data_IF_876181606214
#
_entry.id   IF_876181606214
#
_cell.length_a   1.000
_cell.length_b   1.000
_cell.length_c   1.000
_cell.angle_alpha   90.00
_cell.angle_beta   90.00
_cell.angle_gamma   90.00
#
_symmetry.space_group_name_H-M   'P 1'
#
loop_
_entity.id
_entity.type
_entity.pdbx_description
1 polymer ?
#
# COMPACT_ATOMS: atom_id res chain seq x y z
N UNK A 1 7.25 1.53 9.66
CA UNK A 1 7.24 2.94 9.15
C UNK A 1 7.49 2.02 7.78
N UNK A 2 7.58 3.31 6.35
CA UNK A 2 7.55 2.80 5.08
C UNK A 2 8.98 3.63 5.15
N UNK A 3 9.93 2.55 4.60
CA UNK A 3 11.55 2.65 4.04
C UNK A 3 11.53 2.81 2.22
N UNK A 4 10.90 2.40 1.53
CA UNK A 4 11.09 2.52 0.20
C UNK A 4 10.15 2.31 -0.72
N UNK A 5 9.77 2.49 -1.25
CA UNK A 5 8.42 2.82 -2.56
C UNK A 5 9.26 2.04 -4.03
N UNK A 6 8.50 1.29 -4.85
CA UNK A 6 9.06 0.62 -5.61
C UNK A 6 8.33 1.41 -7.26
N UNK A 7 7.27 2.32 -6.65
CA UNK A 7 7.08 3.02 -8.02
C UNK A 7 7.01 4.28 -7.36
N UNK A 8 7.60 5.25 -8.52
CA UNK A 8 7.36 7.01 -8.49
C UNK A 8 6.53 7.49 -7.91
N UNK A 9 5.30 7.05 -8.87
CA UNK A 9 3.68 7.53 -8.91
C UNK A 9 3.27 7.09 -7.28
N UNK A 10 3.57 5.92 -6.47
CA UNK A 10 3.56 5.49 -4.93
C UNK A 10 3.77 6.85 -4.63
N UNK A 11 5.64 7.13 -4.67
CA UNK A 11 6.52 7.77 -3.33
C UNK A 11 5.65 9.24 -3.76
N UNK A 12 5.10 9.70 -5.07
CA UNK A 12 4.60 11.30 -5.22
C UNK A 12 3.31 11.44 -4.66
N UNK A 13 2.69 10.16 -4.60
CA UNK A 13 1.05 10.74 -3.93
C UNK A 13 1.30 10.48 -2.56
N UNK A 14 2.76 9.81 -1.52
CA UNK A 14 2.95 9.69 -0.25
C UNK A 14 3.65 11.00 -0.13
N UNK A 15 3.92 11.85 -0.96
CA UNK A 15 4.60 13.30 -1.04
C UNK A 15 3.38 14.05 -0.75
N UNK A 16 2.34 13.83 -1.87
CA UNK A 16 1.37 14.66 -1.52
C UNK A 16 1.01 15.45 -2.91
N UNK A 17 1.52 15.04 -4.07
CA UNK A 17 1.77 15.43 -5.25
C UNK A 17 0.70 14.21 -6.44
N UNK A 18 -0.18 15.03 -7.06
CA UNK A 18 -1.32 14.37 -7.97
C UNK A 18 -0.20 14.03 -8.93
N UNK A 19 -0.46 12.38 -9.34
CA UNK A 19 -0.33 11.58 -10.55
C UNK A 19 -1.04 11.79 -11.55
N UNK A 20 -0.91 11.74 -12.59
CA UNK A 20 -2.18 11.94 -13.99
C UNK A 20 -2.36 10.45 -14.09
N UNK A 21 -1.83 9.29 -14.05
CA UNK A 21 -2.04 8.12 -14.52
C UNK A 21 -2.99 7.41 -13.44
N UNK A 22 -3.53 8.21 -12.62
CA UNK A 22 -4.25 7.15 -11.50
C UNK A 22 -5.59 8.21 -11.44
N UNK A 23 -6.64 7.65 -11.25
CA UNK A 23 -8.33 8.63 -10.37
C UNK A 23 -7.34 8.97 -9.58
N UNK A 24 -7.92 10.08 -9.00
CA UNK A 24 -8.07 11.28 -7.89
C UNK A 24 -8.13 10.51 -6.10
N UNK A 25 -9.38 9.98 -6.46
CA UNK A 25 -9.91 9.10 -5.25
C UNK A 25 -9.15 7.55 -5.09
N UNK A 26 -8.56 7.04 -5.97
CA UNK A 26 -7.55 5.95 -5.22
C UNK A 26 -6.45 6.87 -5.00
N UNK A 27 -5.95 7.98 -5.43
CA UNK A 27 -4.62 8.75 -4.46
C UNK A 27 -5.00 9.11 -3.20
N UNK A 28 -6.09 9.74 -3.12
CA UNK A 28 -6.69 10.13 -1.91
C UNK A 28 -6.64 9.08 -0.89
N UNK A 29 -7.08 7.98 -1.10
CA UNK A 29 -7.95 6.93 -0.65
C UNK A 29 -5.85 6.16 -0.12
N UNK A 30 -5.78 5.94 -1.33
CA UNK A 30 -3.88 5.42 -1.09
C UNK A 30 -3.16 6.21 -0.48
N UNK A 31 -3.04 7.63 -0.07
CA UNK A 31 -2.64 8.56 0.71
C UNK A 31 -2.39 8.37 2.03
N UNK A 32 -3.74 7.49 2.46
CA UNK A 32 -4.66 7.59 3.52
C UNK A 32 -4.33 6.44 4.57
N UNK A 33 -4.31 5.53 3.40
CA UNK A 33 -3.77 3.61 3.95
C UNK A 33 -2.34 3.80 3.78
N UNK A 34 -1.41 4.59 2.92
CA UNK A 34 0.14 4.44 3.02
C UNK A 34 0.23 5.38 4.68
N UNK A 35 -0.47 5.97 4.79
CA UNK A 35 -0.24 6.89 6.25
C UNK A 35 -0.20 5.72 7.66
N UNK A 36 -1.63 4.79 7.16
CA UNK A 36 -1.85 3.77 7.52
C UNK A 36 -0.59 2.71 8.29
N UNK A 37 -0.14 2.23 7.15
CA UNK A 37 0.36 1.49 6.67
C UNK A 37 2.15 1.95 7.46
N UNK A 38 2.84 3.53 7.39
CA UNK A 38 3.57 3.94 7.64
C UNK A 38 3.66 4.16 9.17
N UNK A 39 2.63 4.05 10.10
CA UNK A 39 2.35 4.27 11.57
C UNK A 39 2.26 2.18 11.70
N UNK A 40 1.95 1.77 11.27
CA UNK A 40 1.73 0.21 11.67
C UNK A 40 2.78 -0.19 12.52
N UNK A 41 2.95 -0.67 13.83
CA UNK A 41 4.15 -1.67 14.18
C UNK A 41 3.78 -3.11 14.30
N UNK A 42 2.56 -3.26 13.51
CA UNK A 42 2.48 -4.71 13.94
C UNK A 42 2.22 -4.69 12.23
N UNK A 43 2.06 -5.91 11.50
CA UNK A 43 1.51 -6.47 10.27
C UNK A 43 0.07 -6.71 10.76
N UNK A 44 -0.16 -7.18 11.85
CA UNK A 44 -1.63 -7.12 12.17
C UNK A 44 -2.52 -6.29 12.64
N UNK A 45 -2.22 -5.01 12.60
CA UNK A 45 -2.85 -3.51 12.50
C UNK A 45 -3.56 -3.28 11.66
N UNK A 46 -3.12 -4.07 10.37
CA UNK A 46 -3.29 -3.68 8.91
C UNK A 46 -4.59 -4.35 8.78
N UNK A 47 -5.07 -5.55 9.96
CA UNK A 47 -6.29 -6.31 9.73
C UNK A 47 -7.72 -5.05 10.24
N UNK A 48 -7.04 -4.37 10.64
CA UNK A 48 -8.36 -2.61 11.14
C UNK A 48 -7.81 -1.87 10.21
N UNK A 49 -8.94 -1.37 9.42
CA UNK A 49 -10.13 -1.72 9.82
C UNK A 49 -10.54 -3.03 8.78
N UNK A 50 -11.45 -3.57 9.02
CA UNK A 50 -11.46 -5.36 8.12
C UNK A 50 -11.65 -4.76 6.38
N UNK A 51 -12.04 -4.08 6.11
CA UNK A 51 -12.03 -3.73 4.48
C UNK A 51 -10.77 -3.77 4.05
N UNK A 52 -9.59 -2.97 4.54
CA UNK A 52 -7.94 -3.87 4.56
C UNK A 52 -7.93 -4.65 3.55
N UNK A 53 -8.62 -6.01 4.17
CA UNK A 53 -8.83 -7.77 3.69
C UNK A 53 -6.87 -7.60 3.53
N UNK A 54 -6.67 -7.70 4.33
CA UNK A 54 -4.68 -7.79 4.46
C UNK A 54 -4.61 -8.98 4.14
N UNK A 55 -4.13 -9.35 3.01
CA UNK A 55 -3.29 -10.89 2.22
C UNK A 55 -2.27 -10.80 2.73
N UNK A 56 -1.41 -12.25 2.67
CA UNK A 56 0.02 -12.26 2.45
C UNK A 56 -0.08 -13.09 0.63
N UNK A 57 0.79 -12.60 -0.51
CA UNK A 57 0.78 -12.64 -1.36
C UNK A 57 1.65 -13.75 -1.99
N UNK A 58 1.14 -14.76 -3.00
CA UNK A 58 1.90 -16.08 -3.59
C UNK A 58 2.62 -15.95 -4.81
N UNK A 59 2.80 -16.63 -5.54
CA UNK A 59 4.33 -16.71 -6.57
C UNK A 59 4.71 -15.79 -7.22
N UNK A 60 4.89 -15.40 -8.07
CA UNK A 60 5.96 -14.38 -8.17
C UNK A 60 5.87 -12.72 -7.10
N UNK A 61 4.77 -12.80 -6.62
CA UNK A 61 5.16 -11.94 -5.53
C UNK A 61 5.06 -11.89 -3.81
N UNK A 62 5.61 -13.83 -4.09
CA UNK A 62 6.06 -14.18 -2.57
C UNK A 62 6.57 -13.27 -2.07
N UNK A 63 6.50 -13.06 -0.96
CA UNK A 63 7.05 -11.92 0.59
C UNK A 63 6.37 -10.75 0.41
N UNK A 64 5.49 -10.66 -0.60
CA UNK A 64 4.73 -9.18 -0.85
C UNK A 64 3.50 -9.49 0.47
N UNK A 65 2.62 -8.36 0.62
CA UNK A 65 1.54 -8.46 1.96
C UNK A 65 1.10 -7.46 1.22
N UNK A 66 -0.46 -7.48 1.10
CA UNK A 66 -1.86 -6.34 0.31
C UNK A 66 -2.66 -5.78 1.19
N UNK A 67 -2.64 -4.66 0.56
CA UNK A 67 -3.94 -3.88 1.56
C UNK A 67 -4.91 -3.13 0.73
N UNK A 68 -6.07 -3.64 0.17
CA UNK A 68 -7.04 -3.05 -0.47
C UNK A 68 -7.67 -1.67 -0.37
N UNK A 69 -7.28 -1.04 -1.25
CA UNK A 69 -8.44 0.45 -1.90
C UNK A 69 -9.46 0.51 -1.83
N UNK A 70 -9.65 -0.15 -3.29
CA UNK A 70 -11.12 -0.45 -3.58
C UNK A 70 -11.12 -1.71 -4.16
N UNK A 71 -12.25 -2.13 -5.12
CA UNK A 71 -12.32 -3.35 -5.54
C UNK A 71 -11.46 -3.45 -6.84
N UNK A 72 -10.75 -2.97 -7.01
CA UNK A 72 -9.57 -3.36 -8.39
C UNK A 72 -8.36 -2.40 -7.77
N UNK A 73 -7.77 -1.68 -6.84
CA UNK A 73 -7.05 -1.37 -6.63
C UNK A 73 -6.33 -1.70 -5.23
N UNK A 74 -4.99 -2.08 -4.66
CA UNK A 74 -4.70 -2.85 -4.18
C UNK A 74 -3.06 -1.70 -3.66
N UNK A 75 -2.88 -1.60 -2.65
CA UNK A 75 -0.89 -1.45 -2.40
C UNK A 75 -0.29 -2.86 -1.30
N UNK A 76 0.04 -2.65 -2.09
CA UNK A 76 1.37 -4.14 -2.25
C UNK A 76 2.80 -3.31 -1.42
N UNK A 77 3.55 -4.23 -0.67
CA UNK A 77 4.44 -4.04 -0.02
C UNK A 77 4.84 -5.13 0.43
N UNK A 78 6.87 -5.24 0.67
CA UNK A 78 6.97 -6.52 1.69
C UNK A 78 7.16 -5.45 2.74
N UNK A 79 6.91 -6.45 3.93
CA UNK A 79 7.08 -6.10 5.78
C UNK A 79 7.92 -7.21 6.59
N UNK A 80 8.68 -6.42 7.11
CA UNK A 80 10.03 -7.16 7.89
C UNK A 80 10.13 -5.97 9.24
N UNK A 81 9.60 -6.51 10.44
CA UNK A 81 10.33 -5.89 11.81
C UNK A 81 9.75 -4.36 12.04
N UNK A 82 8.77 -4.20 11.50
CA UNK A 82 7.82 -3.13 11.74
C UNK A 82 7.85 -2.19 10.45
N UNK A 83 8.80 -2.82 8.89
CA UNK A 83 8.62 -1.66 8.29
C UNK A 83 8.05 -2.22 6.77
N UNK A 84 7.65 -1.25 6.25
CA UNK A 84 7.29 -1.53 4.73
C UNK A 84 7.95 -1.36 3.63
N UNK A 85 8.25 -1.95 2.53
CA UNK A 85 9.31 -1.51 2.11
C UNK A 85 8.68 -1.71 0.55
N UNK A 86 9.36 -1.68 -0.83
CA UNK A 86 8.78 -2.44 -1.70
C UNK A 86 7.34 -1.30 -2.22
N UNK A 87 6.86 -0.34 -1.38
CA UNK A 87 5.45 0.37 -1.68
C UNK A 87 5.32 0.68 -2.99
N UNK A 88 4.12 0.31 -3.27
CA UNK A 88 3.51 0.22 -4.74
C UNK A 88 2.01 0.73 -4.18
N UNK A 89 1.20 1.24 -5.12
CA UNK A 89 -0.48 1.28 -5.65
C UNK A 89 -0.28 0.41 -6.80
N UNK A 90 -0.95 -0.55 -6.92
CA UNK A 90 -1.14 -1.55 -8.27
C UNK A 90 -2.77 -1.43 -8.44
N UNK A 91 -2.45 -0.92 -9.73
CA UNK A 91 -4.37 -2.06 -10.32
C UNK A 91 -3.96 -3.85 -10.40
N UNK A 92 -4.83 -4.08 -9.56
CA UNK A 92 -4.84 -5.59 -9.18
C UNK A 92 -6.19 -6.23 -10.27
N UNK A 93 -6.45 -5.85 -11.16
CA UNK A 93 -7.46 -6.82 -12.09
C UNK A 93 -6.47 -7.02 -13.24
#
# INVERSE_FOLDING_TARGET
MIVSFRSKETEQIWNGNRVKKMPIEIQKIGRRKLRMLNNSQNIADLRIPPSNRLEKLSGNLSGFYSIRINKQWRIIFEWSSGNASEVEIVDYH
#
